data_IF_720405344441
#
_entry.id   IF_720405344441
#
_cell.length_a   1.000
_cell.length_b   1.000
_cell.length_c   1.000
_cell.angle_alpha   90.00
_cell.angle_beta   90.00
_cell.angle_gamma   90.00
#
_symmetry.space_group_name_H-M   'P 1'
#
loop_
_entity.id
_entity.type
_entity.pdbx_description
1 polymer ?
#
# COMPACT_ATOMS: atom_id res chain seq x y z
N UNK A 1 -19.45 18.77 5.64
CA UNK A 1 -19.36 17.77 4.85
C UNK A 1 -19.03 18.13 3.13
N UNK A 2 -17.26 18.41 1.82
CA UNK A 2 -17.94 18.69 0.78
C UNK A 2 -19.07 17.84 -0.16
N UNK A 3 -19.71 18.95 -0.50
CA UNK A 3 -20.62 17.98 -1.23
C UNK A 3 -20.39 17.38 -2.56
N UNK A 4 -19.38 17.19 -2.85
CA UNK A 4 -18.50 16.36 -4.01
C UNK A 4 -18.53 14.92 -3.43
N UNK A 5 -18.29 14.55 -2.43
CA UNK A 5 -18.46 13.36 -1.25
C UNK A 5 -19.63 12.39 -1.79
N UNK A 6 -20.46 13.24 -1.90
CA UNK A 6 -22.19 12.54 -2.36
C UNK A 6 -22.18 11.70 -3.94
N UNK A 7 -21.03 12.62 -4.45
CA UNK A 7 -21.09 11.94 -6.38
C UNK A 7 -19.73 11.06 -6.10
N UNK A 8 -19.24 11.26 -5.27
CA UNK A 8 -17.91 10.36 -5.51
C UNK A 8 -18.08 8.06 -5.47
N UNK A 9 -17.49 7.66 -6.37
CA UNK A 9 -17.93 6.40 -6.13
C UNK A 9 -17.14 5.72 -4.79
N UNK A 10 -17.78 6.13 -3.89
CA UNK A 10 -17.28 5.49 -2.34
C UNK A 10 -17.35 3.68 -2.23
N UNK A 11 -18.03 3.05 -3.18
CA UNK A 11 -17.69 1.59 -3.28
C UNK A 11 -16.32 1.39 -4.06
N UNK A 12 -16.47 1.56 -5.22
CA UNK A 12 -14.64 1.56 -5.78
C UNK A 12 -13.43 2.21 -4.91
N UNK A 13 -13.36 3.44 -4.40
CA UNK A 13 -12.88 4.12 -3.22
C UNK A 13 -12.47 2.85 -2.02
N UNK A 14 -13.38 1.99 -2.28
CA UNK A 14 -13.18 1.27 -0.64
C UNK A 14 -12.32 -0.04 -1.37
N UNK A 15 -12.46 -0.41 -2.55
CA UNK A 15 -11.68 -1.43 -3.09
C UNK A 15 -10.53 -1.01 -3.21
N UNK A 16 -10.16 0.14 -3.99
CA UNK A 16 -8.56 0.86 -3.80
C UNK A 16 -8.13 0.90 -2.23
N UNK A 17 -8.53 1.34 -1.88
CA UNK A 17 -8.28 1.54 0.03
C UNK A 17 -7.79 -0.01 0.50
N UNK A 18 -8.73 -0.94 0.18
CA UNK A 18 -8.17 -2.05 0.27
C UNK A 18 -7.06 -2.63 0.01
N UNK A 19 -6.56 -2.54 -1.21
CA UNK A 19 -5.16 -3.05 -2.54
C UNK A 19 -4.12 -2.21 -1.57
N UNK A 20 -4.39 -1.26 -1.21
CA UNK A 20 -3.27 -0.15 -0.73
C UNK A 20 -3.01 -1.02 0.56
N UNK A 21 -3.66 -1.16 1.58
CA UNK A 21 -3.83 -1.53 2.69
C UNK A 21 -2.41 -2.43 2.86
N UNK A 22 -2.08 -3.42 2.37
CA UNK A 22 -0.67 -4.41 2.35
C UNK A 22 0.47 -3.30 1.79
N UNK A 23 0.48 -2.59 0.64
CA UNK A 23 1.21 -1.77 0.36
C UNK A 23 1.91 -0.52 1.43
N UNK A 24 0.66 -0.42 2.28
CA UNK A 24 1.02 1.01 3.28
C UNK A 24 1.48 0.29 4.78
N UNK A 25 1.22 -0.91 4.87
CA UNK A 25 1.98 -1.58 5.69
C UNK A 25 3.19 -1.89 5.34
N UNK A 26 3.59 -1.90 3.97
CA UNK A 26 5.01 -2.41 3.94
C UNK A 26 5.89 -1.21 3.68
N UNK A 27 5.33 -0.22 3.36
CA UNK A 27 6.09 1.27 3.31
C UNK A 27 6.16 1.05 5.17
N UNK A 28 5.32 1.38 6.31
CA UNK A 28 5.64 1.58 7.71
C UNK A 28 6.68 0.88 8.24
N UNK A 29 6.77 -0.47 7.60
CA UNK A 29 7.80 -1.92 7.90
C UNK A 29 9.32 -1.54 7.51
N UNK A 30 9.05 -0.90 6.36
CA UNK A 30 10.83 -1.05 6.03
C UNK A 30 11.14 -0.04 5.48
N UNK A 31 10.50 1.34 5.87
CA UNK A 31 11.01 2.74 5.64
C UNK A 31 12.31 2.96 6.22
N UNK A 32 12.46 2.54 7.56
CA UNK A 32 13.95 2.25 8.10
C UNK A 32 15.20 2.19 7.67
N UNK A 33 14.95 1.31 7.19
CA UNK A 33 15.62 0.63 6.40
C UNK A 33 16.05 0.80 5.00
N UNK A 34 15.00 1.74 4.16
CA UNK A 34 15.30 2.66 2.99
C UNK A 34 16.19 3.39 3.69
N UNK A 35 15.61 4.49 4.34
CA UNK A 35 16.31 5.81 4.99
C UNK A 35 17.95 5.34 5.41
N UNK A 36 17.70 4.78 6.15
CA UNK A 36 19.21 3.85 6.41
C UNK A 36 20.72 3.74 5.18
N UNK A 37 19.63 3.29 3.93
CA UNK A 37 20.27 2.53 2.53
C UNK A 37 20.53 4.12 1.72
N UNK A 38 19.81 5.03 2.18
CA UNK A 38 19.81 6.34 1.67
C UNK A 38 21.02 7.05 2.08
N UNK A 39 21.19 6.99 3.28
CA UNK A 39 22.34 7.74 4.25
C UNK A 39 23.60 6.85 3.63
N UNK A 40 23.49 5.51 3.90
CA UNK A 40 25.13 5.07 3.33
C UNK A 40 25.64 5.04 1.88
N UNK A 41 24.29 5.16 1.24
CA UNK A 41 24.48 6.00 -0.46
C UNK A 41 25.01 7.06 -0.59
N UNK A 42 24.68 8.28 0.22
CA UNK A 42 25.15 9.42 0.34
C UNK A 42 26.43 9.78 0.84
N UNK A 43 27.50 9.00 2.29
CA UNK A 43 27.95 8.68 2.46
C UNK A 43 29.26 7.85 1.72
N UNK A 44 28.61 6.81 0.97
CA UNK A 44 29.85 6.13 0.58
C UNK A 44 30.64 7.03 -0.65
N UNK A 45 31.38 6.52 -0.96
CA UNK A 45 32.69 7.08 -1.69
C UNK A 45 32.56 6.14 -3.28
N UNK A 46 32.60 6.72 -4.04
CA UNK A 46 32.89 6.24 -5.78
C UNK A 46 33.64 5.43 -5.95
N UNK A 47 33.31 4.28 -6.21
CA UNK A 47 34.76 3.09 -6.33
C UNK A 47 35.06 3.46 -7.91
N UNK A 48 36.67 3.75 -7.87
CA UNK A 48 36.93 3.84 -9.08
C UNK A 48 36.54 2.61 -9.92
N UNK A 49 35.67 2.73 -11.48
CA UNK A 49 35.56 2.01 -12.55
C UNK A 49 36.46 1.87 -13.38
N UNK A 50 37.07 0.62 -13.53
CA UNK A 50 38.57 0.36 -14.36
C UNK A 50 38.03 -0.32 -15.79
N UNK A 51 37.93 0.36 -16.44
CA UNK A 51 37.37 -0.16 -18.04
C UNK A 51 37.71 0.42 -18.72
N UNK A 52 38.38 1.10 -18.52
CA UNK A 52 39.69 1.61 -19.62
C UNK A 52 39.37 3.00 -20.36
N UNK A 53 38.37 3.31 -20.25
CA UNK A 53 37.34 4.58 -21.00
C UNK A 53 38.22 6.02 -20.02
N UNK A 54 38.45 6.51 -21.49
CA UNK A 54 38.53 8.48 -20.57
C UNK A 54 36.99 8.50 -20.16
N UNK A 55 37.08 9.13 -18.80
CA UNK A 55 35.63 9.68 -18.63
C UNK A 55 35.64 11.27 -18.56
N UNK A 56 34.27 11.88 -18.38
CA UNK A 56 34.80 13.48 -18.08
C UNK A 56 34.55 13.37 -16.43
N UNK A 57 36.09 14.25 -15.89
CA UNK A 57 35.46 14.40 -14.30
C UNK A 57 34.63 15.68 -14.12
N UNK A 58 33.54 14.89 -13.26
CA UNK A 58 32.48 15.83 -12.30
C UNK A 58 33.35 16.27 -11.13
N UNK A 59 33.57 17.36 -11.23
CA UNK A 59 34.11 17.61 -9.53
C UNK A 59 32.74 18.01 -8.55
N UNK A 60 31.48 18.03 -8.78
CA UNK A 60 30.46 18.40 -8.02
C UNK A 60 29.35 16.98 -7.89
N UNK A 61 29.86 15.88 -8.40
CA UNK A 61 29.50 14.53 -8.36
C UNK A 61 29.16 13.91 -6.84
N UNK A 62 30.27 14.27 -5.63
CA UNK A 62 29.72 13.99 -4.96
C UNK A 62 28.44 15.29 -3.71
N UNK A 63 28.49 16.62 -4.00
CA UNK A 63 27.69 17.57 -3.99
C UNK A 63 25.90 17.02 -4.44
N UNK A 64 26.08 16.61 -6.19
CA UNK A 64 24.73 16.16 -6.77
C UNK A 64 24.17 14.97 -5.93
N UNK A 65 25.26 13.72 -5.13
CA UNK A 65 24.66 12.31 -4.27
C UNK A 65 23.98 13.09 -2.68
N UNK A 66 24.76 13.92 -2.40
CA UNK A 66 23.79 14.53 -0.89
C UNK A 66 22.86 15.08 -1.35
N UNK A 67 22.77 15.82 -2.46
CA UNK A 67 21.19 16.62 -3.11
C UNK A 67 20.55 15.42 -2.86
N UNK A 68 20.40 14.74 -4.24
CA UNK A 68 20.02 13.72 -4.32
C UNK A 68 19.14 12.49 -2.91
N UNK A 69 20.20 12.12 -2.35
CA UNK A 69 19.73 11.30 -1.24
C UNK A 69 19.27 11.99 0.06
N UNK A 70 19.24 13.65 -0.14
CA UNK A 70 18.57 14.35 0.79
C UNK A 70 16.83 14.37 0.16
N UNK A 71 16.71 14.49 -0.69
CA UNK A 71 15.36 14.26 -1.62
C UNK A 71 14.80 13.45 -1.71
N UNK A 72 15.51 12.27 -1.55
CA UNK A 72 15.74 10.41 -1.48
C UNK A 72 14.52 10.24 0.46
N UNK A 73 15.18 11.09 0.74
CA UNK A 73 14.78 10.83 2.25
C UNK A 73 13.41 11.54 2.61
N UNK A 74 13.31 12.51 1.87
CA UNK A 74 12.32 13.83 2.58
C UNK A 74 10.65 12.88 1.51
N UNK A 75 11.27 12.25 0.15
CA UNK A 75 10.27 11.70 -0.28
C UNK A 75 9.73 10.10 0.87
N UNK A 76 10.54 9.50 1.33
CA UNK A 76 10.59 8.73 1.87
C UNK A 76 9.85 8.76 2.82
N UNK A 77 9.96 9.90 3.90
CA UNK A 77 9.58 10.34 5.25
C UNK A 77 8.01 10.99 4.81
N UNK A 78 7.64 11.41 3.57
CA UNK A 78 6.36 11.66 3.22
C UNK A 78 5.63 10.84 3.07
N UNK A 79 6.53 9.53 2.33
CA UNK A 79 5.27 8.57 2.33
C UNK A 79 4.88 7.59 3.35
N UNK A 80 5.96 7.28 4.42
CA UNK A 80 5.66 7.04 5.40
C UNK A 80 4.50 7.66 6.25
N UNK A 81 4.71 9.00 6.42
CA UNK A 81 3.47 10.16 6.83
C UNK A 81 2.42 9.65 6.39
N UNK A 82 2.15 9.53 4.64
CA UNK A 82 0.83 9.32 4.13
C UNK A 82 0.49 8.11 4.85
N UNK A 83 1.13 7.07 4.86
CA UNK A 83 1.17 5.54 5.43
C UNK A 83 0.32 5.49 6.94
N UNK A 84 1.40 5.59 7.69
CA UNK A 84 0.39 6.14 9.13
C UNK A 84 -0.79 6.94 9.27
N UNK A 85 -0.93 7.92 8.42
CA UNK A 85 -2.40 8.88 8.45
C UNK A 85 -3.57 7.88 7.73
N UNK A 86 -3.00 7.25 6.78
CA UNK A 86 -4.27 5.88 5.94
C UNK A 86 -3.87 4.48 6.75
N UNK A 87 -3.46 4.22 7.56
CA UNK A 87 -4.06 3.04 8.93
C UNK A 87 -4.42 4.19 9.91
N UNK A 88 -4.29 4.79 10.63
CA UNK A 88 -5.13 5.78 11.44
C UNK A 88 -6.41 5.55 11.11
N UNK A 89 -6.79 5.80 9.81
CA UNK A 89 -7.96 5.79 9.27
C UNK A 89 -8.46 4.78 8.59
N UNK A 90 -7.62 4.01 8.06
CA UNK A 90 -8.31 2.27 7.83
C UNK A 90 -8.58 1.26 8.72
N UNK A 91 -7.18 1.30 9.37
CA UNK A 91 -7.47 0.18 10.83
C UNK A 91 -8.18 0.10 11.49
N UNK A 92 -9.19 1.04 12.16
CA UNK A 92 -10.68 0.92 13.38
C UNK A 92 -11.12 0.15 12.15
N UNK A 93 -11.56 0.86 11.06
CA UNK A 93 -12.94 0.37 10.25
C UNK A 93 -12.83 -0.88 9.91
N UNK A 94 -11.22 -1.79 9.43
CA UNK A 94 -10.92 -3.02 8.85
C UNK A 94 -11.14 -3.76 10.16
N UNK A 95 -10.91 -3.39 11.59
CA UNK A 95 -11.30 -4.25 13.30
C UNK A 95 -12.43 -4.40 13.54
N UNK A 96 -13.22 -3.62 12.61
CA UNK A 96 -14.67 -3.57 12.99
C UNK A 96 -15.47 -4.58 12.07
N UNK A 97 -14.92 -5.03 11.31
CA UNK A 97 -15.38 -6.13 10.54
C UNK A 97 -15.48 -7.76 11.48
N UNK A 98 -16.23 -8.28 10.80
CA UNK A 98 -15.52 -9.57 11.63
C UNK A 98 -14.48 -10.80 10.78
N UNK A 99 -13.81 -11.58 11.13
CA UNK A 99 -13.10 -11.95 10.83
C UNK A 99 -13.38 -13.23 9.74
N UNK A 100 -14.81 -13.73 9.30
CA UNK A 100 -15.19 -13.72 7.75
C UNK A 100 -15.10 -12.83 6.91
N UNK A 101 -15.61 -11.63 7.10
CA UNK A 101 -15.79 -10.35 6.61
C UNK A 101 -14.29 -9.89 5.60
N UNK A 102 -13.68 -10.06 6.92
CA UNK A 102 -11.78 -9.62 6.63
C UNK A 102 -11.53 -10.95 5.48
N UNK A 103 -11.43 -12.17 6.17
CA UNK A 103 -11.39 -13.02 5.42
C UNK A 103 -11.79 -13.38 3.38
N UNK A 104 -13.05 -13.11 3.37
CA UNK A 104 -13.46 -13.09 2.08
C UNK A 104 -12.88 -11.79 1.45
N UNK A 105 -12.78 -10.42 2.17
CA UNK A 105 -12.13 -9.54 1.50
C UNK A 105 -10.90 -9.98 1.24
N UNK A 106 -9.68 -9.83 2.14
CA UNK A 106 -8.67 -10.70 1.95
C UNK A 106 -8.74 -11.97 1.00
N UNK A 107 -9.66 -12.41 0.38
CA UNK A 107 -9.06 -13.73 -0.67
C UNK A 107 -9.51 -12.86 -2.18
N UNK A 108 -10.25 -11.97 -2.01
CA UNK A 108 -10.89 -11.63 -3.19
C UNK A 108 -9.80 -10.18 -3.45
N UNK A 109 -9.05 -9.83 -2.59
CA UNK A 109 -8.28 -8.43 -2.73
C UNK A 109 -7.29 -7.98 -1.75
N UNK A 110 -6.79 -9.27 -1.64
CA UNK A 110 -5.25 -9.30 -0.59
C UNK A 110 -4.20 -9.61 -2.42
N UNK A 111 -3.10 -8.99 -1.57
CA UNK A 111 -2.14 -9.30 -2.38
C UNK A 111 -2.04 -10.43 -3.25
N UNK A 112 -1.92 -10.78 -2.99
CA UNK A 112 -1.76 -12.72 -2.88
C UNK A 112 -3.12 -13.10 -4.52
N UNK A 113 -3.63 -11.99 -4.44
CA UNK A 113 -5.14 -12.61 -5.30
C UNK A 113 -4.72 -11.90 -6.98
N UNK A 114 -3.25 -11.89 -7.17
CA UNK A 114 -2.59 -11.37 -8.65
C UNK A 114 -3.67 -11.72 -9.85
N UNK A 115 -3.88 -13.26 -9.84
CA UNK A 115 -4.85 -13.96 -10.90
C UNK A 115 -5.71 -14.02 -10.58
N UNK A 116 -6.96 -13.65 -9.53
CA UNK A 116 -7.97 -13.33 -9.80
C UNK A 116 -8.70 -14.77 -9.48
N UNK A 117 -8.61 -15.37 -10.36
CA UNK A 117 -9.51 -16.74 -10.85
C UNK A 117 -10.24 -17.96 -9.84
N UNK A 118 -9.27 -17.80 -8.83
CA UNK A 118 -9.90 -18.99 -7.63
C UNK A 118 -10.06 -18.25 -6.23
N UNK A 119 -10.34 -16.75 -6.03
CA UNK A 119 -10.95 -16.08 -4.73
C UNK A 119 -12.35 -17.15 -4.85
N UNK A 120 -13.15 -16.47 -5.54
CA UNK A 120 -14.07 -17.30 -4.97
C UNK A 120 -14.63 -18.56 -4.90
N UNK A 121 -13.98 -19.33 -5.44
CA UNK A 121 -13.44 -20.87 -5.28
C UNK A 121 -12.87 -21.22 -3.83
N UNK A 122 -12.04 -20.12 -3.17
CA UNK A 122 -11.24 -20.65 -1.78
C UNK A 122 -12.53 -20.00 -0.83
N UNK A 123 -13.21 -18.92 -0.96
CA UNK A 123 -14.28 -18.48 -0.36
C UNK A 123 -15.53 -19.64 -0.17
N UNK A 124 -15.45 -20.07 -1.60
CA UNK A 124 -16.55 -21.30 -1.20
C UNK A 124 -15.95 -22.76 -0.62
N UNK A 125 -14.98 -23.04 -1.14
CA UNK A 125 -14.49 -23.95 -0.18
C UNK A 125 -14.24 -24.19 1.32
N UNK A 126 -13.51 -22.59 2.25
CA UNK A 126 -13.74 -22.36 3.50
C UNK A 126 -15.35 -22.38 3.92
N UNK A 127 -16.02 -21.76 3.68
CA UNK A 127 -17.36 -21.67 4.26
C UNK A 127 -18.31 -22.61 3.65
N UNK A 128 -18.21 -23.84 3.24
CA UNK A 128 -18.61 -24.77 2.32
C UNK A 128 -20.26 -24.19 1.71
N UNK A 129 -19.56 -23.22 0.81
CA UNK A 129 -21.22 -22.57 0.22
C UNK A 129 -20.81 -22.44 -0.81
N UNK A 130 -22.34 -22.28 -1.96
CA UNK A 130 -21.87 -22.20 -3.33
C UNK A 130 -20.84 -20.88 -4.03
N UNK A 131 -20.26 -21.07 -4.70
CA UNK A 131 -19.59 -19.99 -5.80
C UNK A 131 -20.13 -18.52 -5.48
N UNK A 132 -21.93 -18.63 -5.98
CA UNK A 132 -22.60 -17.54 -6.03
C UNK A 132 -22.82 -16.84 -4.62
N UNK A 133 -22.80 -17.89 -3.33
CA UNK A 133 -22.89 -17.46 -1.93
C UNK A 133 -21.73 -16.75 -2.08
N UNK A 134 -20.67 -16.85 -1.99
CA UNK A 134 -19.21 -16.52 -2.45
C UNK A 134 -19.02 -15.01 -1.97
N UNK A 135 -19.34 -14.79 -3.69
CA UNK A 135 -19.95 -13.45 -4.39
C UNK A 135 -20.45 -12.65 -3.55
N UNK A 136 -21.88 -12.93 -2.82
CA UNK A 136 -23.04 -12.29 -2.70
C UNK A 136 -22.24 -12.02 -0.90
N UNK A 137 -21.56 -12.75 -0.12
CA UNK A 137 -21.05 -12.42 0.97
C UNK A 137 -19.51 -11.36 0.77
N UNK A 138 -19.07 -11.08 -0.24
CA UNK A 138 -17.79 -10.93 -0.83
C UNK A 138 -18.29 -8.76 -0.89
N UNK A 139 -20.06 -8.91 -1.37
CA UNK A 139 -20.56 -8.12 -2.34
C UNK A 139 -20.92 -7.41 -0.65
N UNK A 140 -21.54 -7.72 0.66
CA UNK A 140 -22.33 -7.62 1.78
C UNK A 140 -20.97 -6.96 2.42
N UNK A 141 -19.64 -7.42 2.58
CA UNK A 141 -18.65 -7.23 3.36
C UNK A 141 -17.87 -6.20 2.57
N UNK A 142 -18.00 -5.56 1.81
CA UNK A 142 -17.64 -4.25 0.94
C UNK A 142 -18.16 -3.07 1.27
N UNK A 143 -19.88 -3.61 1.01
CA UNK A 143 -20.84 -2.52 1.54
C UNK A 143 -20.71 -2.10 2.80
N UNK A 144 -19.94 -3.14 4.00
CA UNK A 144 -20.19 -3.13 5.40
C UNK A 144 -18.84 -1.62 5.66
N UNK A 145 -17.88 -2.34 4.65
CA UNK A 145 -16.63 -1.77 4.81
C UNK A 145 -16.64 -0.13 4.36
N UNK A 146 -17.08 -0.26 2.96
CA UNK A 146 -17.49 1.16 2.63
C UNK A 146 -18.21 1.92 3.75
N UNK A 147 -19.23 1.73 4.19
CA UNK A 147 -20.26 2.59 5.06
C UNK A 147 -19.18 2.73 6.52
N UNK A 148 -18.08 1.80 6.84
CA UNK A 148 -17.30 1.92 8.25
C UNK A 148 -16.12 3.09 7.45
N UNK A 149 -15.99 2.92 6.52
CA UNK A 149 -14.60 3.91 5.81
C UNK A 149 -15.67 5.14 5.75
N UNK A 150 -16.58 5.33 5.31
CA UNK A 150 -17.27 6.82 4.76
C UNK A 150 -18.51 7.15 5.18
N UNK A 151 -19.03 6.52 5.94
CA UNK A 151 -20.65 6.15 6.19
C UNK A 151 -20.58 7.01 8.11
N UNK A 152 -19.47 6.36 8.24
CA UNK A 152 -19.27 7.28 9.92
C UNK A 152 -18.59 9.33 9.56
N UNK A 153 -20.40 9.95 9.87
CA UNK A 153 -19.67 11.18 9.75
C UNK A 153 -20.79 12.00 10.69
#
# INVERSE_FOLDING_TARGET
MSIIWKYLDKRSAAVDALKDYGSMKFIIGHTDDEIKRAYEKMEGISSPQLDGMPRSHNPQASEERIVKGIEEIDVLKERYRQAVEYMAWFVPAWKELTEDERYVLEAFYGEDNQYGSNAADDVADYFQIERASAYRRKNRALERLTILLFGKA
#
